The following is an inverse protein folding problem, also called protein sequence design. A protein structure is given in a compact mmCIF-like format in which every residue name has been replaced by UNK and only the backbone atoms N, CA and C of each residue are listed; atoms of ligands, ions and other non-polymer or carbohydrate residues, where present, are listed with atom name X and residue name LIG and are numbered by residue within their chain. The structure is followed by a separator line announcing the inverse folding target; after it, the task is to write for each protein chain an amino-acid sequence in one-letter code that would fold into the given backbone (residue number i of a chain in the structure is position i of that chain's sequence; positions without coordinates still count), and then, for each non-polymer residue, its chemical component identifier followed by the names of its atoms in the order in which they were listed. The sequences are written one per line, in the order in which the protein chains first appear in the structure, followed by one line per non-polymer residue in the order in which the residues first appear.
data_IF_979201561834
#
_entry.id   IF_979201561834
#
_cell.length_a   1.000
_cell.length_b   1.000
_cell.length_c   1.000
_cell.angle_alpha   90.00
_cell.angle_beta   90.00
_cell.angle_gamma   90.00
#
_symmetry.space_group_name_H-M   'P 1'
#
loop_
_entity.id
_entity.type
_entity.pdbx_description
1 polymer ?
#
# COMPACT_ATOMS: atom_id res chain seq x y z
N UNK A 1 -6.23 -10.45 0.85
CA UNK A 1 -6.98 -10.37 -0.17
C UNK A 1 -8.82 -10.01 -0.10
N UNK A 2 -9.37 -9.84 -1.14
CA UNK A 2 -10.73 -9.27 -1.22
C UNK A 2 -10.86 -7.87 -1.59
N UNK A 3 -9.71 -7.60 -1.83
CA UNK A 3 -9.33 -5.83 -2.26
C UNK A 3 -10.42 -5.23 -2.85
N UNK A 4 -11.19 -6.29 -3.97
CA UNK A 4 -12.50 -5.93 -4.75
C UNK A 4 -13.56 -5.31 -3.50
N UNK A 5 -13.98 -5.59 -2.70
CA UNK A 5 -14.83 -5.44 -1.70
C UNK A 5 -14.45 -4.20 -0.82
N UNK A 6 -12.74 -4.16 -0.70
CA UNK A 6 -12.79 -2.84 -0.12
C UNK A 6 -13.37 -1.48 -0.74
N UNK A 7 -12.74 -1.63 -2.33
CA UNK A 7 -13.13 -0.66 -3.26
C UNK A 7 -15.08 -0.39 -3.20
N UNK A 8 -15.57 -1.66 -2.88
CA UNK A 8 -17.00 -1.73 -2.87
C UNK A 8 -17.35 -0.77 -1.60
N UNK A 9 -16.74 -1.27 -0.38
CA UNK A 9 -17.13 -0.71 0.78
C UNK A 9 -16.63 0.70 0.99
N UNK A 10 -15.85 1.50 0.40
CA UNK A 10 -15.07 2.50 0.57
C UNK A 10 -14.57 3.46 -1.05
N UNK A 11 -15.94 3.45 -1.65
CA UNK A 11 -16.10 4.22 -2.87
C UNK A 11 -15.22 5.45 -2.46
N UNK A 12 -14.14 5.83 -3.40
CA UNK A 12 -13.63 6.96 -3.69
C UNK A 12 -12.09 7.27 -2.23
N UNK A 13 -13.02 6.34 -0.92
CA UNK A 13 -11.83 6.40 -0.07
C UNK A 13 -10.90 5.64 0.31
N UNK A 14 -9.38 6.08 -0.68
CA UNK A 14 -8.39 4.94 -0.54
C UNK A 14 -7.52 5.30 0.65
N UNK A 15 -7.73 6.15 1.60
CA UNK A 15 -7.08 6.55 2.93
C UNK A 15 -7.47 5.32 3.76
N UNK A 16 -9.18 5.35 3.77
CA UNK A 16 -9.98 4.29 4.39
C UNK A 16 -9.22 2.59 4.63
N UNK A 17 -9.01 2.78 3.03
CA UNK A 17 -8.92 1.17 2.62
C UNK A 17 -7.04 1.04 2.75
N UNK A 18 -6.54 2.25 2.81
CA UNK A 18 -5.08 1.70 3.42
C UNK A 18 -5.12 1.34 4.74
N UNK A 19 -5.92 2.32 6.00
CA UNK A 19 -5.94 1.89 7.21
C UNK A 19 -6.36 0.75 7.67
N UNK A 20 -7.84 0.17 6.41
CA UNK A 20 -8.08 -1.19 6.91
C UNK A 20 -6.89 -2.14 6.73
N UNK A 21 -6.29 -2.04 5.50
CA UNK A 21 -4.76 -2.97 5.02
C UNK A 21 -3.89 -3.00 6.03
N UNK A 22 -3.48 -1.77 6.75
CA UNK A 22 -2.42 -1.68 7.88
C UNK A 22 -2.88 -1.92 9.17
N UNK A 23 -4.21 -2.14 9.23
CA UNK A 23 -4.62 -2.26 10.50
C UNK A 23 -4.83 -4.13 10.44
N UNK A 24 -5.06 -4.93 9.03
CA UNK A 24 -4.83 -5.93 9.17
C UNK A 24 -3.39 -7.01 9.33
N UNK A 25 -2.65 -6.22 8.86
CA UNK A 25 -1.38 -6.41 9.09
C UNK A 25 -0.58 -6.23 10.51
N UNK A 26 -1.09 -5.16 11.16
CA UNK A 26 -0.71 -5.04 12.60
C UNK A 26 -1.51 -5.91 13.55
N UNK A 27 -2.41 -6.45 13.11
CA UNK A 27 -2.90 -7.72 13.68
C UNK A 27 -2.42 -8.79 13.63
N UNK A 28 -1.97 -9.18 12.20
CA UNK A 28 -1.25 -10.50 12.12
C UNK A 28 0.14 -9.81 12.58
N UNK A 29 0.99 -9.19 12.99
CA UNK A 29 1.81 -8.83 13.57
C UNK A 29 1.96 -9.23 15.18
N UNK A 30 0.92 -8.55 15.93
CA UNK A 30 0.47 -8.82 17.17
C UNK A 30 0.22 -10.23 17.20
N UNK A 31 -0.68 -11.19 16.41
CA UNK A 31 -0.88 -12.37 16.54
C UNK A 31 0.72 -13.67 16.98
N UNK A 32 1.84 -12.81 15.55
CA UNK A 32 3.11 -13.14 15.64
C UNK A 32 3.86 -13.43 16.60
N UNK A 33 3.91 -11.98 17.20
CA UNK A 33 4.44 -11.90 18.67
C UNK A 33 4.04 -12.45 20.06
N UNK A 34 3.11 -13.08 19.65
CA UNK A 34 2.21 -13.43 20.49
C UNK A 34 2.63 -15.35 20.43
N UNK A 35 3.19 -15.55 19.82
CA UNK A 35 3.05 -17.02 19.71
C UNK A 35 4.80 -17.27 19.35
N UNK A 36 5.92 -15.88 19.12
CA UNK A 36 6.99 -16.15 18.57
C UNK A 36 8.03 -16.84 19.84
N UNK A 37 8.45 -18.22 19.66
CA UNK A 37 9.39 -19.27 20.23
C UNK A 37 10.53 -18.29 19.67
N UNK A 38 11.46 -18.10 20.83
CA UNK A 38 12.51 -17.49 21.06
C UNK A 38 13.82 -17.34 20.03
N UNK A 39 13.59 -18.51 19.30
CA UNK A 39 14.28 -19.16 18.53
C UNK A 39 14.74 -19.12 17.28
N UNK A 40 13.96 -18.32 16.89
CA UNK A 40 13.31 -18.26 15.45
C UNK A 40 13.78 -16.85 14.72
N UNK A 41 14.01 -15.90 15.66
CA UNK A 41 14.82 -14.44 15.36
C UNK A 41 12.61 -13.56 15.01
N UNK A 42 13.15 -12.42 14.64
CA UNK A 42 11.88 -11.23 14.80
C UNK A 42 10.97 -11.94 13.08
N UNK A 43 10.21 -12.85 13.17
CA UNK A 43 9.14 -13.20 11.99
C UNK A 43 8.22 -12.40 11.66
N UNK A 44 8.63 -11.35 12.21
CA UNK A 44 7.42 -10.04 11.63
C UNK A 44 7.21 -9.62 10.24
N UNK A 45 5.77 -9.62 9.95
CA UNK A 45 5.73 -9.42 8.15
C UNK A 45 5.59 -7.90 8.55
N UNK A 46 6.29 -7.12 6.88
CA UNK A 46 6.45 -5.59 6.88
C UNK A 46 6.37 -5.58 5.41
N UNK A 47 4.96 -4.86 4.96
CA UNK A 47 5.01 -4.90 3.09
C UNK A 47 6.00 -3.65 2.59
N UNK A 48 6.80 -3.30 3.36
CA UNK A 48 7.90 -2.40 2.77
C UNK A 48 9.23 -3.12 2.61
N UNK A 49 9.29 -4.62 3.37
CA UNK A 49 9.92 -5.62 3.17
C UNK A 49 9.86 -6.64 2.09
N UNK A 50 8.57 -6.48 1.49
CA UNK A 50 8.11 -7.10 0.55
C UNK A 50 7.45 -8.51 0.54
N UNK A 51 7.68 -9.04 2.19
CA UNK A 51 6.93 -10.12 2.48
C UNK A 51 5.35 -10.12 2.91
N UNK A 52 4.96 -8.80 2.52
CA UNK A 52 2.98 -8.97 1.92
C UNK A 52 2.36 -8.66 0.40
N UNK A 53 1.66 -9.51 0.01
CA UNK A 53 1.08 -9.25 -0.92
C UNK A 53 0.04 -8.79 -1.13
N UNK A 54 -0.67 -8.34 -1.90
CA UNK A 54 -2.44 -7.64 -2.01
C UNK A 54 -3.11 -8.34 -2.97
N UNK A 55 -4.06 -8.21 -3.04
CA UNK A 55 -4.83 -9.07 -4.39
C UNK A 55 -6.24 -8.95 -4.00
N UNK A 56 -6.54 -9.36 -5.01
CA UNK A 56 -8.24 -9.63 -5.21
C UNK A 56 -8.32 -11.75 -6.18
N UNK A 57 -8.97 -12.27 -5.72
CA UNK A 57 -8.59 -13.80 -5.98
C UNK A 57 -9.98 -14.33 -6.95
N UNK A 58 -10.99 -13.15 -6.75
CA UNK A 58 -12.19 -13.44 -7.48
C UNK A 58 -11.59 -12.77 -8.80
N UNK A 59 -10.94 -11.45 -8.86
CA UNK A 59 -10.74 -11.33 -10.41
C UNK A 59 -9.13 -11.33 -10.36
N UNK A 60 -8.73 -12.17 -10.28
CA UNK A 60 -7.60 -13.17 -10.60
C UNK A 60 -6.28 -12.19 -10.70
N UNK A 61 -5.83 -11.10 -9.85
CA UNK A 61 -4.78 -10.49 -9.85
C UNK A 61 -4.18 -10.08 -8.01
N UNK A 62 -3.07 -9.77 -8.02
CA UNK A 62 -2.10 -9.59 -7.06
C UNK A 62 -0.68 -8.97 -7.38
N UNK A 63 -0.63 -8.27 -6.42
CA UNK A 63 0.94 -7.08 -6.24
C UNK A 63 1.87 -7.58 -5.24
N UNK A 64 2.90 -7.21 -5.13
CA UNK A 64 4.00 -6.49 -3.52
C UNK A 64 4.26 -5.41 -4.10
N UNK A 65 4.63 -4.54 -2.89
CA UNK A 65 4.94 -3.24 -3.17
C UNK A 65 6.13 -3.43 -3.92
N UNK A 66 6.93 -4.52 -4.06
CA UNK A 66 8.16 -4.38 -4.82
C UNK A 66 7.67 -4.09 -6.62
N UNK A 67 6.44 -4.49 -7.12
CA UNK A 67 5.90 -4.05 -8.29
C UNK A 67 5.81 -2.66 -8.72
N UNK A 68 5.07 -1.87 -7.95
CA UNK A 68 5.08 -0.44 -7.78
C UNK A 68 6.23 0.00 -7.55
N UNK A 69 7.01 -0.11 -6.90
CA UNK A 69 8.55 0.28 -6.77
C UNK A 69 9.49 0.43 -7.98
N UNK A 70 9.04 -0.85 -8.81
CA UNK A 70 9.95 -1.03 -10.35
C UNK A 70 9.03 0.28 -11.42
N UNK A 71 7.94 0.49 -11.19
CA UNK A 71 7.46 1.30 -12.35
C UNK A 71 7.67 2.52 -11.92
N UNK A 72 7.63 3.22 -10.37
CA UNK A 72 7.32 4.25 -10.02
C UNK A 72 8.99 5.30 -9.94
N UNK A 73 9.95 4.27 -9.56
CA UNK A 73 10.45 4.64 -8.97
C UNK A 73 12.02 5.48 -10.05
N UNK A 74 12.19 5.22 -11.05
CA UNK A 74 12.77 5.81 -11.92
C UNK A 74 12.11 7.60 -12.91
N UNK A 75 10.61 7.37 -12.25
CA UNK A 75 9.63 9.02 -12.89
C UNK A 75 10.38 9.53 -11.36
N UNK A 76 10.68 9.21 -10.24
CA UNK A 76 11.33 9.66 -8.86
C UNK A 76 12.56 10.30 -8.90
N UNK A 77 13.35 9.69 -9.75
CA UNK A 77 14.92 9.81 -9.29
C UNK A 77 15.17 8.90 -7.83
N UNK A 78 14.40 7.93 -7.39
CA UNK A 78 15.03 7.55 -5.85
C UNK A 78 15.21 5.70 -6.17
N UNK A 79 15.82 4.89 -5.59
CA UNK A 79 16.20 3.69 -5.69
C UNK A 79 15.20 2.91 -5.57
N UNK A 80 14.75 2.00 -5.91
CA UNK A 80 13.81 0.70 -6.05
C UNK A 80 13.65 0.41 -4.55
N UNK A 81 14.72 0.17 -3.87
CA UNK A 81 14.52 -0.15 -2.40
C UNK A 81 14.33 0.95 -1.57
N UNK A 82 14.37 2.66 -1.71
CA UNK A 82 13.95 3.69 -1.01
C UNK A 82 12.46 4.10 -1.50
N UNK A 83 12.03 3.72 -2.36
CA UNK A 83 10.39 3.75 -2.97
C UNK A 83 9.71 2.87 -2.35
N UNK A 84 10.10 1.49 -1.93
CA UNK A 84 9.39 0.45 -1.36
C UNK A 84 9.04 0.53 -0.17
N UNK A 85 10.36 1.38 0.56
CA UNK A 85 10.08 2.07 1.76
C UNK A 85 9.07 3.37 2.11
N UNK A 86 9.43 4.40 1.11
CA UNK A 86 8.18 5.04 0.70
C UNK A 86 6.44 4.99 0.66
N UNK A 87 6.47 3.35 -0.02
CA UNK A 87 5.06 3.24 -0.39
C UNK A 87 4.28 2.69 0.76
N UNK A 88 5.12 2.34 2.00
CA UNK A 88 4.33 2.37 3.42
C UNK A 88 4.27 2.73 4.23
N UNK A 89 3.96 3.21 5.51
CA UNK A 89 3.47 3.87 6.39
C UNK A 89 3.38 5.06 6.72
N UNK A 90 4.13 5.80 7.55
CA UNK A 90 3.16 7.15 7.57
C UNK A 90 4.57 7.85 6.09
N UNK A 91 4.15 7.92 5.16
CA UNK A 91 4.99 7.90 3.97
C UNK A 91 4.48 9.01 3.34
N UNK A 92 4.33 10.29 3.26
CA UNK A 92 3.29 11.37 2.64
C UNK A 92 4.02 12.02 0.87
N UNK A 93 3.22 11.88 -0.19
CA UNK A 93 3.78 12.41 -1.22
C UNK A 93 3.01 14.02 -1.75
N UNK A 94 3.92 14.58 -1.78
CA UNK A 94 2.95 16.38 -2.19
C UNK A 94 3.63 15.88 -3.34
N UNK A 95 2.31 16.05 -4.46
CA UNK A 95 2.52 16.38 -5.84
C UNK A 95 2.84 17.68 -6.32
N UNK A 96 2.70 18.79 -5.70
CA UNK A 96 3.11 20.03 -6.11
C UNK A 96 4.35 20.52 -5.73
N UNK A 97 4.85 19.96 -4.61
CA UNK A 97 6.41 19.95 -4.21
C UNK A 97 7.36 18.60 -4.92
N UNK A 98 6.65 18.06 -5.33
CA UNK A 98 7.76 16.37 -5.80
C UNK A 98 8.61 15.90 -4.49
N UNK A 99 8.16 16.32 -2.91
CA UNK A 99 8.82 15.88 -1.63
C UNK A 99 7.80 15.02 -1.15
N UNK A 100 8.76 14.00 -0.34
CA UNK A 100 8.25 13.23 1.20
C UNK A 100 8.57 14.31 1.82
N UNK A 101 7.21 13.78 3.18
CA UNK A 101 7.06 14.03 4.39
C UNK A 101 6.54 12.68 5.09
N UNK A 102 6.84 12.44 6.35
CA UNK A 102 6.65 11.46 7.44
C UNK A 102 5.66 12.53 8.00
N UNK A 103 5.25 13.42 8.16
CA UNK A 103 3.87 14.52 8.79
C UNK A 103 3.37 14.72 7.42
N UNK A 104 1.95 14.37 7.74
CA UNK A 104 0.66 15.00 6.87
C UNK A 104 0.59 16.68 7.40
N UNK A 105 1.21 17.65 6.46
CA UNK A 105 1.26 19.18 6.54
C UNK A 105 0.05 19.70 6.21
N UNK A 106 -0.40 19.11 5.27
CA UNK A 106 -1.72 19.84 4.04
C UNK A 106 -2.24 18.79 3.28
N UNK A 107 -3.61 19.03 3.08
CA UNK A 107 -5.01 17.91 2.77
C UNK A 107 -4.51 17.54 1.48
N UNK A 108 -3.82 18.28 0.62
CA UNK A 108 -3.34 18.14 -1.15
C UNK A 108 -2.04 16.63 -0.78
N UNK A 109 -0.96 16.56 0.37
CA UNK A 109 -0.62 15.45 0.73
C UNK A 109 -1.39 14.22 0.94
N UNK A 110 -0.82 13.28 -0.15
CA UNK A 110 -1.58 11.73 -0.43
C UNK A 110 -0.41 10.71 0.43
N UNK A 111 -0.94 9.83 1.14
CA UNK A 111 0.08 8.30 1.61
C UNK A 111 0.53 8.13 0.36
N UNK A 112 1.96 7.47 0.03
CA UNK A 112 2.69 7.11 -0.94
C UNK A 112 1.95 6.24 -1.56
N UNK A 113 1.16 4.90 -0.53
CA UNK A 113 0.30 3.76 -1.19
C UNK A 113 -1.01 4.59 -1.36
N UNK A 114 -1.66 5.01 -1.33
CA UNK A 114 -2.83 5.89 -1.74
C UNK A 114 -2.66 5.99 -2.90
N UNK A 115 -1.51 7.27 -3.35
CA UNK A 115 -0.82 7.88 -4.25
C UNK A 115 -0.49 6.59 -5.62
N UNK A 116 0.45 6.02 -5.19
CA UNK A 116 1.01 5.29 -6.11
C UNK A 116 0.62 4.01 -6.59
N UNK A 117 0.02 3.15 -5.66
CA UNK A 117 -0.77 1.97 -5.98
C UNK A 117 -2.74 2.21 -6.04
N UNK A 118 -2.64 2.40 -4.87
CA UNK A 118 -4.61 2.68 -5.29
C UNK A 118 -4.65 3.63 -5.66
N UNK A 119 -4.46 4.57 -6.01
CA UNK A 119 -5.14 5.10 -7.31
C UNK A 119 -5.26 5.00 -8.78
N UNK A 120 -4.15 4.70 -9.38
CA UNK A 120 -4.53 3.62 -10.27
C UNK A 120 -5.16 2.11 -10.94
N UNK A 121 -5.12 1.63 -9.42
CA UNK A 121 -5.80 0.18 -9.28
C UNK A 121 -7.31 0.66 -9.35
N UNK A 122 -7.99 1.79 -8.65
CA UNK A 122 -9.18 2.28 -8.58
C UNK A 122 -9.60 3.02 -9.98
N UNK A 123 -8.41 3.84 -10.73
CA UNK A 123 -8.74 4.55 -11.90
C UNK A 123 -9.26 3.16 -12.60
N UNK A 124 -8.32 2.74 -12.44
CA UNK A 124 -8.49 0.86 -13.41
C UNK A 124 -9.94 0.41 -13.17
N UNK A 125 -10.20 0.19 -12.25
CA UNK A 125 -11.80 -0.30 -11.33
C UNK A 125 -12.55 0.55 -12.18
N UNK A 126 -12.67 1.78 -11.88
CA UNK A 126 -13.57 2.87 -12.20
C UNK A 126 -13.59 2.74 -13.96
N UNK A 127 -12.91 2.88 -14.53
CA UNK A 127 -12.99 2.89 -16.10
C UNK A 127 -13.39 1.58 -16.77
N UNK A 128 -13.08 -0.03 -16.26
CA UNK A 128 -14.07 -1.08 -16.12
C UNK A 128 -15.19 -1.05 -15.94
N UNK A 129 -15.50 -0.41 -14.89
CA UNK A 129 -17.17 -0.40 -14.84
C UNK A 129 -17.67 0.60 -15.58
N UNK A 130 -17.01 1.57 -15.49
CA UNK A 130 -18.29 2.49 -16.74
C UNK A 130 -18.16 1.95 -18.22
N UNK A 131 -17.55 0.89 -18.31
CA UNK A 131 -17.38 0.49 -20.04
C UNK A 131 -18.77 -0.82 -19.85
N UNK A 132 -19.12 -1.01 -18.85
CA UNK A 132 -20.69 -1.59 -18.84
C UNK A 132 -21.99 -1.17 -18.71
#
# INVERSE_FOLDING_TARGET
NKLDKMFHKWPGDLEATYQALAKSVGDLNDIIALNDPDLMGPVSVWPQNGSVAFGSGLQGWGFTLRHFAAVNHDRLGISERKMMKKLWGDNFYDQKTRTWSTVRKHKHQKRGFCKFVLEPIYGLYNACKAAE
#
